data_IF_758858012384
#
_entry.id   IF_758858012384
#
_cell.length_a   1.000
_cell.length_b   1.000
_cell.length_c   1.000
_cell.angle_alpha   90.00
_cell.angle_beta   90.00
_cell.angle_gamma   90.00
#
_symmetry.space_group_name_H-M   'P 1'
#
loop_
_entity.id
_entity.type
_entity.pdbx_description
1 polymer ?
#
# COMPACT_ATOMS: atom_id res chain seq x y z
N UNK A 1 17.42 -32.96 -83.48
CA UNK A 1 17.13 -32.88 -82.52
C UNK A 1 15.28 -32.62 -82.40
N UNK A 2 14.78 -33.47 -81.88
CA UNK A 2 13.37 -32.93 -82.21
C UNK A 2 13.03 -31.84 -81.94
N UNK A 3 11.65 -30.95 -81.99
CA UNK A 3 11.34 -29.56 -81.18
C UNK A 3 10.84 -30.35 -80.32
N UNK A 4 10.08 -31.35 -80.02
CA UNK A 4 9.25 -31.63 -78.81
C UNK A 4 10.25 -31.89 -77.96
N UNK A 5 11.47 -32.63 -78.56
CA UNK A 5 12.44 -32.19 -76.83
C UNK A 5 12.91 -30.84 -76.42
N UNK A 6 13.45 -30.21 -77.23
CA UNK A 6 13.34 -28.74 -76.97
C UNK A 6 12.24 -28.58 -76.02
N UNK A 7 10.88 -28.42 -76.37
CA UNK A 7 9.80 -27.95 -75.93
C UNK A 7 10.25 -28.38 -74.30
N UNK A 8 10.11 -29.86 -74.27
CA UNK A 8 9.75 -30.57 -72.72
C UNK A 8 11.36 -30.23 -71.60
N UNK A 9 12.60 -29.64 -72.36
CA UNK A 9 13.99 -29.08 -71.82
C UNK A 9 13.68 -27.90 -71.27
N UNK A 10 12.72 -26.63 -71.83
CA UNK A 10 12.39 -25.58 -71.33
C UNK A 10 11.59 -25.71 -70.20
N UNK A 11 10.30 -26.47 -70.73
CA UNK A 11 9.00 -26.74 -69.40
C UNK A 11 9.50 -27.24 -67.96
N UNK A 12 10.51 -28.52 -67.93
CA UNK A 12 11.16 -28.43 -66.98
C UNK A 12 12.13 -27.14 -66.47
N UNK A 13 12.75 -26.66 -67.42
CA UNK A 13 13.72 -25.03 -66.71
C UNK A 13 12.63 -24.50 -66.01
N UNK A 14 11.54 -24.35 -66.61
CA UNK A 14 10.76 -23.17 -65.94
C UNK A 14 10.24 -23.53 -65.07
N UNK A 15 9.59 -25.40 -64.46
CA UNK A 15 9.27 -25.87 -63.87
C UNK A 15 10.35 -25.58 -62.55
N UNK A 16 11.61 -25.67 -62.74
CA UNK A 16 12.39 -25.26 -61.78
C UNK A 16 12.67 -24.29 -61.23
N UNK A 17 12.79 -23.19 -62.37
CA UNK A 17 13.12 -21.96 -62.08
C UNK A 17 11.79 -21.28 -60.88
N UNK A 18 10.83 -21.84 -61.02
CA UNK A 18 9.51 -21.27 -60.13
C UNK A 18 9.89 -21.80 -58.82
N UNK A 19 9.97 -23.34 -58.70
CA UNK A 19 10.37 -24.03 -57.63
C UNK A 19 11.43 -23.08 -56.99
N UNK A 20 12.77 -23.03 -57.34
CA UNK A 20 13.23 -22.48 -56.70
C UNK A 20 12.87 -20.83 -56.50
N UNK A 21 12.23 -20.35 -57.34
CA UNK A 21 11.71 -18.62 -56.72
C UNK A 21 10.90 -18.69 -55.32
N UNK A 22 10.00 -19.48 -55.41
CA UNK A 22 9.06 -20.04 -54.58
C UNK A 22 9.55 -20.13 -53.14
N UNK A 23 11.03 -21.43 -53.01
CA UNK A 23 11.49 -21.95 -52.16
C UNK A 23 12.92 -20.90 -51.41
N UNK A 24 13.16 -20.08 -52.06
CA UNK A 24 14.12 -18.47 -52.37
C UNK A 24 13.14 -17.20 -51.75
N UNK A 25 12.01 -17.66 -52.21
CA UNK A 25 11.36 -15.96 -51.62
C UNK A 25 11.69 -15.67 -50.39
N UNK A 26 12.28 -14.97 -50.35
CA UNK A 26 12.13 -14.47 -48.87
C UNK A 26 10.97 -14.32 -48.33
N UNK A 27 10.37 -14.67 -47.01
CA UNK A 27 8.85 -14.45 -46.98
C UNK A 27 9.10 -13.12 -46.38
N UNK A 28 8.30 -12.28 -46.93
CA UNK A 28 8.54 -11.11 -46.47
C UNK A 28 7.99 -10.88 -45.34
N UNK A 29 8.92 -10.85 -44.26
CA UNK A 29 8.29 -10.30 -42.82
C UNK A 29 8.35 -9.01 -43.05
N UNK A 30 6.96 -8.55 -42.67
CA UNK A 30 6.96 -6.49 -42.70
C UNK A 30 7.54 -6.42 -41.62
N UNK A 31 8.44 -5.63 -42.12
CA UNK A 31 9.57 -5.00 -40.61
C UNK A 31 8.66 -3.65 -40.16
N UNK A 32 7.36 -3.89 -40.66
CA UNK A 32 6.42 -2.97 -39.57
C UNK A 32 5.49 -4.10 -39.21
N UNK A 33 5.29 -5.30 -38.89
CA UNK A 33 4.85 -6.38 -37.91
C UNK A 33 5.53 -6.19 -36.77
N UNK A 34 4.61 -5.57 -36.10
CA UNK A 34 4.75 -5.48 -34.43
C UNK A 34 5.09 -7.00 -34.19
N UNK A 35 5.62 -7.54 -33.12
CA UNK A 35 5.89 -8.63 -32.71
C UNK A 35 4.54 -9.06 -31.81
N UNK A 36 3.90 -9.83 -32.04
CA UNK A 36 2.33 -10.30 -30.96
C UNK A 36 2.82 -10.62 -29.60
N UNK A 37 2.34 -9.38 -28.80
CA UNK A 37 2.70 -9.84 -27.54
C UNK A 37 1.33 -10.38 -26.93
N UNK A 38 0.43 -9.98 -27.34
CA UNK A 38 -0.62 -11.09 -26.78
C UNK A 38 -0.32 -12.06 -26.11
N UNK A 39 -0.58 -12.24 -24.93
CA UNK A 39 -0.56 -13.60 -23.73
C UNK A 39 0.66 -13.30 -23.18
N UNK A 40 1.85 -13.24 -23.84
CA UNK A 40 3.35 -13.22 -23.16
C UNK A 40 3.06 -12.73 -21.89
N UNK A 41 4.01 -13.19 -20.95
CA UNK A 41 4.29 -12.44 -20.12
C UNK A 41 5.06 -11.38 -19.39
N UNK A 42 4.29 -10.10 -19.12
CA UNK A 42 4.78 -8.90 -18.96
C UNK A 42 6.18 -9.11 -18.22
N UNK A 43 6.96 -9.50 -17.29
CA UNK A 43 7.97 -10.03 -17.23
C UNK A 43 8.67 -11.47 -17.34
N UNK A 44 9.71 -11.81 -17.32
CA UNK A 44 10.45 -12.83 -17.14
C UNK A 44 10.78 -12.97 -15.95
N UNK A 45 10.41 -15.10 -16.08
CA UNK A 45 10.20 -15.65 -14.75
C UNK A 45 10.92 -15.15 -13.63
N UNK A 46 10.47 -14.40 -12.59
CA UNK A 46 11.39 -14.15 -11.20
C UNK A 46 10.38 -15.27 -10.20
N UNK A 47 11.62 -15.61 -8.88
CA UNK A 47 10.89 -16.54 -8.14
C UNK A 47 9.80 -15.48 -6.96
N UNK A 48 8.65 -15.77 -6.82
CA UNK A 48 7.76 -14.86 -6.06
C UNK A 48 8.39 -14.72 -4.39
N UNK A 49 9.02 -16.42 -4.49
CA UNK A 49 9.13 -16.65 -2.74
C UNK A 49 10.50 -15.78 -2.50
N UNK A 50 11.31 -15.11 -3.27
CA UNK A 50 12.65 -14.40 -3.52
C UNK A 50 11.99 -12.81 -2.41
N UNK A 51 10.84 -12.64 -2.88
CA UNK A 51 10.01 -11.07 -2.65
C UNK A 51 10.24 -11.26 -0.70
N UNK A 52 11.63 -9.90 -0.39
CA UNK A 52 11.74 -9.81 0.84
C UNK A 52 11.00 -8.15 1.30
N UNK A 53 10.52 -7.97 0.02
CA UNK A 53 10.26 -5.79 0.03
C UNK A 53 9.18 -6.18 -0.62
N UNK A 54 8.42 -4.95 -0.88
CA UNK A 54 7.48 -4.04 -1.41
C UNK A 54 7.95 -2.21 -1.15
N UNK A 55 7.83 -1.59 -2.11
CA UNK A 55 7.84 -0.28 -1.99
C UNK A 55 6.53 0.06 -2.71
N UNK A 56 5.55 0.61 -3.10
CA UNK A 56 4.92 1.66 -3.34
C UNK A 56 5.14 3.08 -3.18
N UNK A 57 4.62 3.96 -4.23
CA UNK A 57 5.06 5.25 -4.47
C UNK A 57 3.83 5.60 -5.24
N UNK A 58 3.30 6.74 -5.01
CA UNK A 58 2.06 7.05 -5.55
C UNK A 58 1.67 8.78 -4.89
N UNK A 59 1.07 9.40 -5.69
CA UNK A 59 0.59 11.07 -5.46
C UNK A 59 -0.54 10.80 -4.37
N UNK A 60 -0.47 11.33 -3.38
CA UNK A 60 -1.88 11.58 -2.73
C UNK A 60 -2.51 12.48 -3.11
N UNK A 61 -4.12 12.51 -3.40
CA UNK A 61 -4.98 13.25 -3.92
C UNK A 61 -5.33 14.55 -2.96
N UNK A 62 -5.15 14.13 -1.35
CA UNK A 62 -5.76 14.95 -0.61
C UNK A 62 -4.80 16.10 -0.77
N UNK A 63 -3.48 15.87 -0.62
CA UNK A 63 -2.44 16.95 0.34
C UNK A 63 -1.56 16.91 -1.13
N UNK A 64 -1.75 16.10 -2.41
CA UNK A 64 -1.15 16.82 -3.91
C UNK A 64 0.58 16.40 -3.55
N UNK A 65 0.91 15.56 -2.93
CA UNK A 65 2.13 15.12 -2.46
C UNK A 65 2.54 13.33 -3.04
N UNK A 66 3.69 13.24 -3.12
CA UNK A 66 4.30 11.94 -3.53
C UNK A 66 4.70 10.91 -2.19
N UNK A 67 4.09 10.28 -2.09
CA UNK A 67 3.82 9.64 -0.63
C UNK A 67 4.72 8.01 -0.97
N UNK A 68 5.40 7.81 -0.17
CA UNK A 68 6.03 6.03 -0.17
C UNK A 68 6.07 5.41 1.04
N UNK A 69 5.60 4.18 1.00
CA UNK A 69 5.56 3.15 1.84
C UNK A 69 6.43 1.86 1.34
N UNK A 70 7.80 1.56 2.15
CA UNK A 70 8.35 0.56 2.29
C UNK A 70 8.34 -0.83 3.07
N UNK A 71 7.62 -1.91 3.01
CA UNK A 71 7.32 -2.99 3.82
C UNK A 71 8.84 -4.00 3.57
N UNK A 72 9.18 -4.12 4.35
CA UNK A 72 10.40 -5.16 4.31
C UNK A 72 10.19 -6.23 5.69
N UNK A 73 10.88 -7.35 4.79
CA UNK A 73 11.15 -8.33 6.07
C UNK A 73 12.41 -8.30 6.87
N UNK A 74 12.37 -8.23 7.43
CA UNK A 74 13.58 -8.64 8.76
C UNK A 74 13.47 -9.71 10.00
N UNK A 75 14.49 -9.89 10.43
CA UNK A 75 14.76 -11.23 11.53
C UNK A 75 13.76 -10.86 12.42
N UNK A 76 12.70 -9.65 12.56
CA UNK A 76 12.09 -9.99 13.87
C UNK A 76 10.65 -9.74 13.45
N UNK A 77 10.36 -10.31 11.49
CA UNK A 77 9.48 -10.00 11.00
C UNK A 77 9.22 -9.02 10.05
N UNK A 78 7.63 -8.65 9.90
CA UNK A 78 7.58 -7.50 8.38
C UNK A 78 7.36 -6.08 9.53
N UNK A 79 7.96 -4.98 8.84
CA UNK A 79 8.70 -3.41 9.07
C UNK A 79 7.63 -3.07 7.87
N UNK A 80 6.93 -1.46 8.30
CA UNK A 80 6.83 -1.02 7.59
C UNK A 80 7.63 0.74 7.87
N UNK A 81 8.30 0.51 6.25
CA UNK A 81 9.21 2.01 6.66
C UNK A 81 8.69 3.43 5.77
N UNK A 82 8.28 4.40 6.64
CA UNK A 82 8.19 5.95 5.63
C UNK A 82 9.39 6.67 5.79
N UNK A 83 9.56 7.62 5.12
CA UNK A 83 10.12 8.36 5.39
C UNK A 83 10.00 9.52 6.25
N UNK A 84 10.71 9.66 7.27
CA UNK A 84 11.13 10.60 8.84
C UNK A 84 9.99 10.19 9.83
N UNK A 85 9.47 9.04 9.83
CA UNK A 85 9.29 8.36 10.82
C UNK A 85 9.56 6.93 11.33
N UNK A 86 9.29 6.44 12.34
CA UNK A 86 10.13 5.30 12.85
C UNK A 86 9.27 3.98 12.11
N UNK A 87 10.25 2.77 11.82
CA UNK A 87 9.97 1.17 11.58
C UNK A 87 8.88 1.05 12.47
N UNK A 88 7.76 0.24 12.02
CA UNK A 88 6.40 -0.01 12.69
C UNK A 88 6.17 -1.52 12.14
N UNK A 89 5.34 -2.04 12.73
CA UNK A 89 5.60 -3.97 12.81
C UNK A 89 4.54 -3.59 11.66
N UNK A 90 4.67 -4.21 11.03
CA UNK A 90 3.62 -4.81 9.60
C UNK A 90 2.72 -5.69 9.80
N UNK A 91 1.13 -5.74 9.31
CA UNK A 91 0.49 -6.90 9.46
C UNK A 91 0.73 -7.52 7.66
N UNK A 92 1.40 -8.00 7.21
CA UNK A 92 1.88 -7.74 5.49
C UNK A 92 2.09 -9.19 4.70
N UNK A 93 1.49 -10.13 5.69
CA UNK A 93 1.79 -12.01 5.64
C UNK A 93 0.95 -12.08 3.99
N UNK A 94 -0.06 -11.61 4.35
CA UNK A 94 -1.13 -12.30 2.87
C UNK A 94 -1.36 -11.10 1.88
N UNK A 95 -0.95 -9.60 2.18
CA UNK A 95 -1.28 -8.28 1.40
C UNK A 95 0.18 -8.68 0.29
N UNK A 96 1.56 -9.04 1.04
CA UNK A 96 2.68 -9.57 0.48
C UNK A 96 2.21 -10.19 -0.07
N UNK A 97 2.10 -11.70 -0.42
CA UNK A 97 1.29 -12.77 -1.09
C UNK A 97 0.71 -12.60 -2.68
N UNK A 98 -0.26 -12.04 -1.97
CA UNK A 98 -1.09 -11.27 -3.29
C UNK A 98 -0.43 -10.27 -3.87
N UNK A 99 0.33 -9.24 -3.76
CA UNK A 99 0.94 -7.87 -4.43
C UNK A 99 1.90 -8.90 -5.40
N UNK A 100 2.60 -9.85 -4.61
CA UNK A 100 3.95 -10.66 -5.04
C UNK A 100 3.47 -11.49 -6.88
N UNK A 101 2.27 -12.17 -6.09
CA UNK A 101 1.70 -13.45 -7.18
C UNK A 101 0.87 -12.06 -7.95
N UNK A 102 0.17 -11.39 -7.99
CA UNK A 102 -0.25 -10.27 -8.98
C UNK A 102 0.56 -10.08 -10.33
N UNK A 103 1.58 -9.64 -9.70
CA UNK A 103 2.81 -8.62 -10.75
C UNK A 103 3.50 -10.09 -11.39
N UNK A 104 3.51 -11.31 -10.58
CA UNK A 104 4.77 -12.60 -11.63
C UNK A 104 2.99 -13.41 -12.92
N UNK A 105 2.37 -13.02 -12.57
CA UNK A 105 1.20 -13.64 -13.22
C UNK A 105 0.48 -12.28 -14.73
N UNK A 106 1.15 -11.58 -14.84
CA UNK A 106 0.71 -10.37 -15.29
C UNK A 106 0.78 -10.57 -17.12
N UNK A 107 -0.29 -10.98 -17.57
CA UNK A 107 -0.22 -11.23 -19.23
C UNK A 107 -0.23 -10.26 -20.26
N UNK A 108 0.46 -9.74 -20.88
CA UNK A 108 -0.32 -8.61 -21.97
C UNK A 108 -1.52 -8.65 -22.69
N UNK A 109 -2.41 -8.20 -22.74
CA UNK A 109 -3.57 -8.29 -23.55
C UNK A 109 -3.19 -7.59 -25.09
N UNK A 110 -2.68 -6.24 -25.24
CA UNK A 110 -2.00 -5.85 -26.15
C UNK A 110 -0.97 -4.13 -25.99
N UNK A 111 -0.12 -4.12 -26.70
CA UNK A 111 0.12 -2.38 -26.56
C UNK A 111 -0.52 -1.37 -26.83
N UNK A 112 -0.99 -0.47 -26.04
CA UNK A 112 -2.18 0.64 -25.80
C UNK A 112 -0.82 2.01 -26.16
N UNK A 113 0.38 1.79 -25.98
CA UNK A 113 0.98 2.86 -26.73
C UNK A 113 2.93 2.87 -26.37
N UNK A 114 3.73 3.36 -27.14
CA UNK A 114 4.98 3.30 -27.34
C UNK A 114 5.82 4.51 -27.03
N UNK A 115 5.73 5.45 -27.09
CA UNK A 115 6.44 7.11 -27.08
C UNK A 115 6.06 7.06 -25.41
N UNK A 116 7.16 7.93 -24.72
CA UNK A 116 7.40 8.80 -24.12
C UNK A 116 5.94 9.89 -23.31
N UNK A 117 6.01 10.81 -24.49
CA UNK A 117 4.36 11.62 -24.84
C UNK A 117 3.13 11.12 -24.66
N UNK A 118 3.10 10.23 -24.41
CA UNK A 118 2.08 9.27 -24.05
C UNK A 118 1.52 8.65 -22.44
N UNK A 119 2.29 8.81 -21.83
CA UNK A 119 2.65 8.16 -20.61
C UNK A 119 1.38 8.79 -19.63
N UNK A 120 0.96 10.14 -20.27
CA UNK A 120 0.55 11.31 -19.04
C UNK A 120 -1.37 10.36 -19.35
N UNK A 121 -1.40 10.43 -20.96
CA UNK A 121 -2.90 10.09 -21.00
C UNK A 121 -3.02 8.75 -20.69
N UNK A 122 -2.06 7.64 -20.14
CA UNK A 122 -2.92 6.16 -19.88
C UNK A 122 -2.01 6.36 -18.14
N UNK A 123 -2.22 7.36 -17.53
CA UNK A 123 -1.89 7.52 -16.36
C UNK A 123 -0.32 6.60 -15.39
N UNK A 124 0.09 6.91 -16.68
CA UNK A 124 1.41 5.98 -16.28
C UNK A 124 2.91 7.05 -16.19
N UNK A 125 2.95 7.97 -15.83
CA UNK A 125 3.60 9.01 -15.39
C UNK A 125 4.12 8.42 -14.40
N UNK A 126 5.72 8.44 -14.20
CA UNK A 126 6.94 7.95 -12.72
C UNK A 126 6.02 8.98 -11.75
N UNK A 127 5.23 8.47 -10.40
CA UNK A 127 5.41 9.23 -9.78
C UNK A 127 6.88 9.82 -8.60
N UNK A 128 7.97 9.02 -8.78
CA UNK A 128 9.25 9.24 -8.35
C UNK A 128 10.14 10.31 -8.93
N UNK A 129 9.65 10.77 -10.43
CA UNK A 129 10.34 11.46 -11.01
C UNK A 129 9.01 13.05 -11.95
N UNK A 130 8.22 12.42 -11.76
CA UNK A 130 6.30 13.87 -12.23
C UNK A 130 6.69 14.83 -11.35
N UNK A 131 6.15 16.01 -11.45
CA UNK A 131 5.85 17.01 -10.50
C UNK A 131 4.21 16.00 -10.15
N UNK A 132 4.25 16.37 -8.67
CA UNK A 132 2.72 15.45 -8.07
C UNK A 132 1.69 16.53 -8.28
N UNK A 133 1.78 17.43 -9.13
CA UNK A 133 0.73 18.65 -9.96
C UNK A 133 -0.13 18.19 -11.13
N UNK A 134 1.08 17.13 -11.51
CA UNK A 134 0.54 16.69 -12.99
C UNK A 134 -0.20 15.83 -13.17
N UNK A 135 -1.07 15.82 -13.98
CA UNK A 135 -2.13 14.79 -14.49
C UNK A 135 -1.62 13.33 -15.11
N UNK A 136 -2.21 12.67 -14.99
CA UNK A 136 -1.95 11.05 -15.58
C UNK A 136 -0.67 10.35 -14.83
N UNK A 137 -0.57 10.82 -13.45
CA UNK A 137 0.81 9.57 -12.59
C UNK A 137 -0.10 8.25 -11.85
N UNK A 138 0.83 7.59 -12.53
CA UNK A 138 0.62 5.88 -11.77
C UNK A 138 0.85 5.70 -10.60
N UNK A 139 0.71 4.54 -10.11
CA UNK A 139 1.48 3.91 -8.78
C UNK A 139 2.38 3.34 -9.33
N UNK A 140 3.35 3.57 -8.68
CA UNK A 140 4.83 2.73 -9.19
C UNK A 140 4.89 1.92 -7.92
N UNK A 141 5.20 0.66 -8.16
CA UNK A 141 5.44 -0.81 -7.34
C UNK A 141 6.80 -1.33 -7.52
N UNK A 142 8.02 -1.46 -6.75
CA UNK A 142 8.76 -2.39 -6.55
C UNK A 142 8.92 -3.77 -5.94
N UNK A 143 8.88 -4.47 -6.47
CA UNK A 143 9.59 -5.76 -5.57
C UNK A 143 11.10 -5.80 -5.45
N UNK A 144 11.17 -6.16 -4.38
CA UNK A 144 12.48 -6.25 -3.86
C UNK A 144 12.72 -7.48 -3.15
N UNK A 145 13.95 -7.95 -3.71
CA UNK A 145 14.69 -9.36 -2.65
C UNK A 145 15.47 -8.90 -1.60
N UNK A 146 16.33 -9.80 -0.48
CA UNK A 146 16.78 -9.43 0.88
C UNK A 146 18.02 -8.53 0.38
N UNK A 147 18.91 -8.42 -0.90
CA UNK A 147 19.69 -7.36 -1.21
C UNK A 147 19.66 -6.11 -1.19
N UNK A 148 17.81 -5.53 -1.11
CA UNK A 148 17.02 -4.49 -1.41
C UNK A 148 17.40 -4.44 -3.57
N UNK A 149 17.10 -5.65 -3.77
CA UNK A 149 17.40 -5.12 -5.19
C UNK A 149 16.14 -5.57 -6.04
N UNK A 150 15.65 -4.72 -6.87
CA UNK A 150 14.10 -4.58 -7.85
C UNK A 150 14.07 -6.02 -8.18
N UNK A 151 13.36 -6.87 -7.88
CA UNK A 151 12.90 -7.84 -8.89
C UNK A 151 11.91 -7.68 -10.45
N UNK A 152 10.98 -7.02 -9.36
CA UNK A 152 9.91 -6.07 -10.83
C UNK A 152 9.71 -5.03 -9.57
N UNK A 153 9.16 -3.97 -11.37
CA UNK A 153 9.11 -3.19 -10.86
C UNK A 153 7.87 -2.76 -12.04
N UNK A 154 6.88 -1.73 -11.64
CA UNK A 154 6.13 -1.69 -12.46
C UNK A 154 5.09 -0.46 -11.90
N UNK A 155 4.94 0.32 -12.68
CA UNK A 155 3.70 1.48 -13.10
C UNK A 155 2.46 1.27 -13.63
N UNK A 156 1.48 1.29 -12.52
CA UNK A 156 0.30 0.98 -12.42
C UNK A 156 -0.73 2.37 -13.01
N UNK A 157 -1.50 2.82 -13.91
CA UNK A 157 -1.94 3.54 -14.31
C UNK A 157 -3.74 3.61 -14.35
N UNK A 158 -4.38 4.20 -14.93
CA UNK A 158 -5.82 4.26 -15.19
C UNK A 158 -6.20 2.75 -15.51
N UNK A 159 -7.46 2.11 -15.37
CA UNK A 159 -8.13 1.55 -15.69
C UNK A 159 -8.67 1.72 -16.91
N UNK A 160 -8.93 0.41 -17.62
CA UNK A 160 -9.28 0.52 -18.68
C UNK A 160 -10.93 0.96 -19.48
N UNK A 161 -11.21 1.97 -19.97
CA UNK A 161 -13.02 1.95 -19.53
C UNK A 161 -13.54 0.90 -20.12
N UNK A 162 -13.98 0.67 -19.82
CA UNK A 162 -15.54 -0.68 -20.36
C UNK A 162 -14.83 -2.25 -20.11
N UNK A 163 -13.56 -2.63 -19.98
CA UNK A 163 -12.79 -3.66 -19.42
C UNK A 163 -12.43 -3.10 -17.72
N UNK A 164 -13.33 -4.22 -17.04
CA UNK A 164 -13.16 -4.34 -15.30
C UNK A 164 -11.60 -4.49 -15.29
N UNK A 165 -10.75 -4.57 -13.97
CA UNK A 165 -9.61 -4.68 -13.81
C UNK A 165 -8.82 -5.03 -14.53
N UNK A 166 -8.93 -4.42 -16.12
CA UNK A 166 -7.99 -3.93 -16.80
C UNK A 166 -6.94 -2.56 -16.77
N UNK A 167 -5.85 -2.43 -16.92
CA UNK A 167 -4.96 -1.32 -16.44
C UNK A 167 -3.87 -1.25 -17.34
N UNK A 168 -3.69 -0.08 -17.36
CA UNK A 168 -2.54 0.12 -18.20
C UNK A 168 -1.64 0.54 -17.53
N UNK A 169 -0.87 -0.17 -17.81
CA UNK A 169 1.37 -0.71 -16.94
C UNK A 169 1.61 -0.27 -18.03
N UNK A 170 3.12 -0.16 -17.28
CA UNK A 170 4.45 0.70 -17.82
C UNK A 170 5.43 0.26 -17.01
N UNK A 171 6.18 -0.14 -17.43
CA UNK A 171 7.82 -0.76 -17.18
C UNK A 171 8.42 0.62 -16.50
N UNK A 172 9.15 1.40 -15.50
CA UNK A 172 9.33 2.48 -15.42
C UNK A 172 10.77 2.71 -16.27
N UNK A 173 11.57 1.18 -16.76
CA UNK A 173 12.59 2.13 -17.33
C UNK A 173 12.20 1.73 -18.96
N UNK A 174 10.99 1.49 -19.29
CA UNK A 174 10.23 1.50 -20.84
C UNK A 174 9.28 2.61 -21.34
N UNK A 175 9.39 2.94 -22.46
CA UNK A 175 8.28 3.74 -22.47
C UNK A 175 7.21 3.07 -23.00
N UNK A 176 7.09 1.60 -23.86
CA UNK A 176 6.15 1.13 -23.41
C UNK A 176 4.81 1.16 -22.67
N UNK A 177 3.59 1.05 -23.13
CA UNK A 177 2.41 0.84 -22.06
C UNK A 177 1.44 -0.14 -23.28
N UNK A 178 1.32 -0.89 -21.55
CA UNK A 178 0.51 -2.51 -21.94
C UNK A 178 -0.45 -2.28 -21.16
N UNK A 179 -1.69 -2.92 -22.01
CA UNK A 179 -2.91 -3.37 -21.39
C UNK A 179 -2.43 -4.60 -20.50
N UNK A 180 -3.26 -4.81 -19.50
CA UNK A 180 -2.90 -5.75 -18.35
C UNK A 180 -4.26 -6.63 -17.65
N UNK A 181 -4.42 -7.76 -17.14
CA UNK A 181 -5.14 -7.63 -16.35
C UNK A 181 -4.75 -7.88 -14.96
N UNK A 182 -5.13 -6.44 -14.07
CA UNK A 182 -4.82 -6.32 -12.56
C UNK A 182 -5.47 -6.79 -11.76
N UNK A 183 -4.96 -7.91 -11.19
CA UNK A 183 -6.71 -8.18 -9.96
C UNK A 183 -6.28 -7.80 -8.73
N UNK A 184 -7.18 -7.08 -8.23
CA UNK A 184 -6.79 -6.39 -6.67
C UNK A 184 -5.72 -5.12 -6.77
N UNK A 185 -5.95 -4.63 -7.87
CA UNK A 185 -4.54 -3.34 -7.93
C UNK A 185 -5.12 -2.26 -7.03
N UNK A 186 -6.58 -2.00 -6.47
CA UNK A 186 -7.09 -1.52 -5.39
C UNK A 186 -5.92 -2.23 -4.22
N UNK A 187 -6.39 -3.00 -3.62
CA UNK A 187 -5.08 -3.36 -2.51
C UNK A 187 -3.67 -2.76 -2.07
N UNK A 188 -3.08 -2.82 -3.53
CA UNK A 188 -1.86 -2.05 -3.24
C UNK A 188 -2.15 -0.71 -3.32
N UNK A 189 -1.67 -0.10 -2.22
CA UNK A 189 -1.69 0.84 -1.25
C UNK A 189 -0.64 1.57 -0.56
N UNK A 190 0.03 3.11 -0.58
CA UNK A 190 0.76 3.11 0.11
C UNK A 190 0.38 3.77 1.68
N UNK A 191 -1.15 3.43 1.91
CA UNK A 191 -1.68 3.97 3.21
C UNK A 191 -1.26 3.34 4.30
N UNK A 192 -0.41 3.59 5.20
CA UNK A 192 -0.26 3.07 6.31
C UNK A 192 -1.12 2.37 7.05
N UNK A 193 -2.15 2.69 6.77
CA UNK A 193 -3.11 1.99 7.64
C UNK A 193 -3.80 0.49 7.17
N UNK A 194 -3.44 0.29 5.92
CA UNK A 194 -3.63 -1.05 5.00
C UNK A 194 -2.37 -1.78 5.63
N UNK A 195 -1.73 -1.54 6.28
CA UNK A 195 -0.22 -2.76 6.20
C UNK A 195 0.00 -2.95 8.05
N UNK A 196 -1.65 -1.95 8.62
CA UNK A 196 -1.11 -2.53 10.16
C UNK A 196 -2.04 -3.03 10.67
N UNK A 197 -2.22 -4.34 11.49
CA UNK A 197 -3.62 -4.43 12.58
C UNK A 197 -3.87 -2.71 13.38
N UNK A 198 -4.88 -2.09 12.86
CA UNK A 198 -5.58 -1.66 13.29
C UNK A 198 -6.62 -1.84 14.96
N UNK A 199 -6.62 -2.52 15.09
CA UNK A 199 -7.33 -2.70 16.16
C UNK A 199 -6.22 -2.22 17.69
N UNK A 200 -6.78 -1.12 17.88
CA UNK A 200 -5.83 -0.73 19.00
C UNK A 200 -5.98 -1.13 20.29
N UNK A 201 -7.10 -1.45 20.96
CA UNK A 201 -7.38 -2.24 21.88
C UNK A 201 -7.62 -3.73 22.38
N UNK A 202 -8.03 -4.20 21.21
CA UNK A 202 -9.01 -5.22 20.90
C UNK A 202 -9.32 -5.51 22.47
N UNK A 203 -10.42 -4.62 22.32
CA UNK A 203 -11.30 -4.22 23.18
C UNK A 203 -12.76 -4.31 22.64
N UNK A 204 -13.69 -5.43 23.31
CA UNK A 204 -14.77 -6.05 23.37
C UNK A 204 -15.65 -4.71 24.50
N UNK A 205 -16.88 -3.82 23.74
CA UNK A 205 -17.67 -3.18 24.40
C UNK A 205 -18.63 -3.79 24.94
N UNK A 206 -18.90 -4.95 24.80
CA UNK A 206 -19.55 -5.78 26.25
C UNK A 206 -19.09 -6.26 27.36
N UNK A 207 -17.74 -6.47 27.44
CA UNK A 207 -16.64 -6.15 28.46
C UNK A 207 -16.08 -5.00 29.05
N UNK A 208 -16.47 -4.51 28.83
CA UNK A 208 -16.67 -3.03 29.38
C UNK A 208 -17.41 -2.41 30.83
N UNK A 209 -17.11 -2.72 31.58
CA UNK A 209 -17.96 -2.48 32.73
C UNK A 209 -17.57 -0.90 33.54
N UNK A 210 -16.76 -0.43 33.59
CA UNK A 210 -16.11 0.82 34.15
C UNK A 210 -15.58 1.62 33.13
N UNK A 211 -15.39 2.68 33.08
CA UNK A 211 -15.00 3.53 32.45
C UNK A 211 -14.65 5.10 33.15
N UNK A 212 -13.19 5.29 33.12
CA UNK A 212 -12.90 6.52 33.85
C UNK A 212 -12.27 7.57 32.92
N UNK A 213 -12.94 9.25 33.45
CA UNK A 213 -12.88 10.09 32.74
C UNK A 213 -11.87 10.94 33.56
N UNK A 214 -10.27 10.91 32.97
CA UNK A 214 -9.15 11.51 33.61
C UNK A 214 -8.58 13.00 32.83
N UNK A 215 -9.32 14.23 32.99
CA UNK A 215 -8.78 15.09 32.28
C UNK A 215 -7.01 15.69 32.86
N UNK A 216 -6.40 15.44 32.60
CA UNK A 216 -5.27 16.07 33.17
C UNK A 216 -4.23 16.48 31.80
N UNK A 217 -3.90 17.34 32.29
CA UNK A 217 -2.05 17.72 31.37
C UNK A 217 -0.98 17.18 32.08
N UNK A 218 -0.21 16.62 30.84
CA UNK A 218 1.34 16.46 31.14
C UNK A 218 2.09 17.29 30.91
N UNK A 219 2.86 18.03 31.63
CA UNK A 219 4.09 18.93 31.33
C UNK A 219 5.28 17.97 31.74
N UNK A 220 6.28 17.59 30.41
CA UNK A 220 7.02 16.75 30.57
C UNK A 220 7.98 16.68 30.97
N UNK A 221 8.53 18.24 30.45
CA UNK A 221 9.77 19.44 30.87
C UNK A 221 9.82 19.70 32.52
N UNK A 222 8.81 19.71 32.94
CA UNK A 222 8.86 20.01 34.65
C UNK A 222 8.58 18.47 35.12
N UNK A 223 7.57 17.56 34.53
CA UNK A 223 7.41 16.29 35.48
C UNK A 223 6.80 16.35 36.08
N UNK A 224 5.47 16.94 35.43
CA UNK A 224 4.08 17.41 36.14
C UNK A 224 2.94 16.97 35.65
N UNK A 225 2.35 16.67 36.45
CA UNK A 225 0.93 15.81 35.99
C UNK A 225 -0.15 17.23 36.88
N UNK A 226 -1.23 17.83 35.46
CA UNK A 226 -2.20 19.27 36.06
C UNK A 226 -3.31 18.50 35.98
N UNK A 227 -4.24 18.04 37.22
CA UNK A 227 -5.82 17.66 37.15
C UNK A 227 -6.30 18.83 36.92
N UNK A 228 -7.30 19.57 36.22
CA UNK A 228 -8.51 20.17 36.24
C UNK A 228 -9.46 19.80 37.26
N UNK A 229 -10.32 18.79 37.34
CA UNK A 229 -10.77 18.13 38.37
C UNK A 229 -10.80 16.75 38.84
N UNK A 230 -11.37 16.16 39.74
CA UNK A 230 -11.57 14.84 40.27
C UNK A 230 -11.92 14.18 39.04
N UNK A 231 -11.10 12.65 39.12
CA UNK A 231 -11.73 11.87 37.72
C UNK A 231 -13.47 11.14 37.64
N UNK A 232 -13.92 11.09 37.04
CA UNK A 232 -15.02 10.83 36.67
C UNK A 232 -15.50 9.57 36.70
N UNK A 233 -15.67 8.73 37.34
CA UNK A 233 -15.71 7.37 37.20
C UNK A 233 -17.70 6.87 37.24
N UNK A 234 -17.82 5.97 35.57
CA UNK A 234 -18.88 5.54 34.94
C UNK A 234 -18.70 4.14 35.25
N UNK A 235 -19.98 3.21 36.11
CA UNK A 235 -20.02 1.79 36.23
C UNK A 235 -21.16 1.65 35.07
N UNK A 236 -21.31 0.40 34.21
CA UNK A 236 -21.80 -0.35 33.66
C UNK A 236 -22.35 -1.72 33.81
N UNK A 237 -23.63 -1.90 34.67
CA UNK A 237 -23.77 -3.14 34.43
C UNK A 237 -25.46 -2.94 34.71
N UNK A 238 -25.88 -4.09 34.28
CA UNK A 238 -27.29 -4.93 33.71
C UNK A 238 -27.51 -4.03 32.47
N UNK A 239 -27.00 -3.45 31.73
CA UNK A 239 -27.41 -2.27 30.64
C UNK A 239 -27.71 -0.76 31.82
N UNK A 240 -27.12 -0.56 32.70
CA UNK A 240 -27.11 0.62 33.44
C UNK A 240 -25.89 1.34 33.55
N UNK A 241 -25.78 2.46 33.29
CA UNK A 241 -24.69 3.12 33.79
C UNK A 241 -24.91 3.77 35.05
N UNK A 242 -24.30 4.21 35.71
CA UNK A 242 -24.17 4.85 37.02
C UNK A 242 -23.27 5.54 37.24
N UNK A 243 -22.83 6.81 38.05
CA UNK A 243 -21.71 7.91 38.62
C UNK A 243 -21.37 6.88 40.11
N UNK A 244 -19.96 6.34 39.51
CA UNK A 244 -19.27 5.85 40.82
C UNK A 244 -18.95 6.81 42.46
N UNK A 245 -19.32 7.48 43.59
CA UNK A 245 -18.61 7.97 44.32
C UNK A 245 -19.30 9.24 44.38
N UNK A 246 -20.54 9.80 43.81
CA UNK A 246 -21.56 10.87 43.93
C UNK A 246 -22.85 10.89 43.50
N UNK A 247 -24.10 11.04 44.38
CA UNK A 247 -25.27 11.13 43.24
C UNK A 247 -24.99 12.52 42.91
N UNK A 248 -25.97 12.02 41.46
CA UNK A 248 -26.72 13.12 40.36
C UNK A 248 -27.13 14.10 41.16
N UNK A 249 -27.74 15.51 40.83
CA UNK A 249 -28.95 16.40 41.99
C UNK A 249 -29.96 15.68 40.56
N UNK A 250 -31.01 16.41 41.67
CA UNK A 250 -32.56 16.28 41.25
C UNK A 250 -32.97 16.62 39.29
N UNK A 251 -32.08 17.28 39.43
CA UNK A 251 -32.34 17.87 37.84
C UNK A 251 -31.22 17.08 36.84
N UNK A 252 -30.70 16.04 37.32
CA UNK A 252 -29.18 15.61 36.78
C UNK A 252 -29.58 14.30 35.93
N UNK A 253 -29.22 13.42 34.94
CA UNK A 253 -29.39 12.53 34.44
C UNK A 253 -28.25 11.94 33.68
N UNK A 254 -27.95 11.05 33.72
CA UNK A 254 -27.02 10.44 32.71
C UNK A 254 -27.40 10.14 31.42
N UNK A 255 -26.83 10.84 30.86
CA UNK A 255 -27.07 10.32 28.87
C UNK A 255 -26.72 9.20 28.82
N UNK A 256 -27.82 8.21 28.60
CA UNK A 256 -27.63 7.11 27.64
C UNK A 256 -26.62 6.80 26.43
N UNK A 257 -27.39 7.52 25.94
CA UNK A 257 -26.77 7.68 24.30
C UNK A 257 -25.56 7.95 24.05
N UNK A 258 -25.10 8.92 24.83
CA UNK A 258 -23.57 9.44 24.93
C UNK A 258 -22.92 8.37 25.30
N UNK A 259 -23.58 7.86 26.88
CA UNK A 259 -22.20 7.06 27.09
C UNK A 259 -22.73 5.34 26.23
N UNK A 260 -23.08 5.10 25.90
CA UNK A 260 -23.22 4.10 24.45
C UNK A 260 -22.73 4.70 23.14
N UNK A 261 -22.46 5.15 23.00
CA UNK A 261 -21.71 5.83 21.90
C UNK A 261 -20.32 6.38 22.20
N UNK A 262 -19.88 6.37 23.32
CA UNK A 262 -18.87 6.50 23.82
C UNK A 262 -18.27 4.96 24.15
N UNK A 263 -18.88 3.63 24.56
CA UNK A 263 -18.53 2.77 24.61
C UNK A 263 -18.01 2.19 23.28
N UNK A 264 -19.28 2.41 22.24
CA UNK A 264 -18.84 1.87 20.96
C UNK A 264 -17.55 2.38 20.12
N UNK A 265 -17.49 3.70 20.76
CA UNK A 265 -16.54 4.41 20.00
C UNK A 265 -15.44 4.01 20.19
N UNK A 266 -14.89 3.24 21.91
CA UNK A 266 -13.74 2.82 22.28
C UNK A 266 -13.52 1.36 21.42
N UNK A 267 -14.60 0.65 21.20
CA UNK A 267 -13.86 -0.47 20.46
C UNK A 267 -13.72 -0.40 18.86
N UNK A 268 -14.17 0.57 18.34
CA UNK A 268 -14.29 1.24 17.34
C UNK A 268 -12.89 2.38 16.96
N UNK A 269 -11.60 1.30 17.99
CA UNK A 269 -10.56 2.64 18.00
C UNK A 269 -9.66 2.17 17.32
N UNK A 270 -9.03 3.00 16.40
CA UNK A 270 -8.49 2.13 15.26
C UNK A 270 -7.02 3.25 15.14
N UNK A 271 -6.18 2.17 15.10
CA UNK A 271 -4.74 3.36 14.37
C UNK A 271 -5.16 3.98 12.93
N UNK A 272 -5.05 4.69 13.19
CA UNK A 272 -4.70 5.82 11.83
C UNK A 272 -3.09 6.35 11.52
N UNK A 273 -2.22 6.57 12.18
CA UNK A 273 -0.98 6.89 12.28
C UNK A 273 -0.15 6.57 13.46
N UNK A 274 0.88 6.51 13.31
CA UNK A 274 2.58 6.63 14.19
C UNK A 274 3.26 7.44 14.45
N UNK A 275 3.27 8.11 15.27
CA UNK A 275 4.88 8.69 15.41
C UNK A 275 5.91 7.98 16.62
N UNK A 276 7.15 8.69 15.99
CA UNK A 276 8.17 8.10 17.15
C UNK A 276 8.34 9.38 18.47
N UNK A 277 8.13 8.74 19.41
CA UNK A 277 8.30 9.03 21.11
C UNK A 277 9.61 9.87 20.56
N UNK A 278 8.95 11.19 21.66
CA UNK A 278 10.37 11.97 21.65
C UNK A 278 11.20 11.18 23.08
N UNK A 279 12.52 11.13 22.38
CA UNK A 279 13.87 10.58 23.27
C UNK A 279 13.44 10.63 25.01
N UNK A 280 13.38 11.94 25.07
CA UNK A 280 12.91 12.46 26.51
C UNK A 280 12.18 11.40 27.08
N UNK A 281 11.13 11.59 26.07
CA UNK A 281 9.54 10.35 26.75
C UNK A 281 9.93 8.85 26.79
N UNK A 282 10.84 8.17 25.63
CA UNK A 282 11.08 6.93 25.57
C UNK A 282 12.10 6.69 26.76
N UNK A 283 13.13 7.64 27.09
CA UNK A 283 13.86 7.43 27.85
C UNK A 283 13.15 7.63 29.90
N UNK A 284 12.00 8.37 29.88
CA UNK A 284 11.23 8.69 30.91
C UNK A 284 10.56 6.94 31.25
N UNK A 285 10.20 6.64 29.87
CA UNK A 285 9.14 5.49 29.83
C UNK A 285 9.76 4.34 30.74
N UNK A 286 10.99 4.23 29.91
CA UNK A 286 12.14 2.77 30.08
C UNK A 286 12.23 3.14 31.72
N UNK A 287 12.43 4.28 32.93
CA UNK A 287 12.75 4.09 34.26
C UNK A 287 11.09 3.97 34.70
N UNK A 288 10.19 3.18 33.66
CA UNK A 288 9.15 2.75 34.73
C UNK A 288 7.76 3.35 35.63
N UNK A 289 7.83 2.46 36.51
CA UNK A 289 7.26 2.96 37.68
C UNK A 289 7.92 3.84 38.81
N UNK A 290 8.76 3.78 38.94
CA UNK A 290 10.07 4.99 39.20
C UNK A 290 9.10 6.78 38.87
N UNK A 291 9.25 6.63 37.38
CA UNK A 291 8.70 7.87 36.69
C UNK A 291 7.60 8.63 37.35
N UNK A 292 6.35 7.24 37.45
CA UNK A 292 5.36 8.28 37.59
C UNK A 292 5.28 8.31 39.00
N UNK A 293 6.01 7.63 39.71
CA UNK A 293 5.91 7.86 41.04
C UNK A 293 6.61 8.90 41.93
N UNK A 294 7.30 9.32 40.91
CA UNK A 294 8.11 10.67 40.99
C UNK A 294 7.05 11.69 40.76
N UNK A 295 6.18 11.39 39.52
CA UNK A 295 5.32 12.26 39.08
C UNK A 295 4.22 12.82 39.93
N UNK A 296 3.85 11.48 40.71
CA UNK A 296 2.82 11.44 41.84
C UNK A 296 3.20 12.41 43.29
N UNK A 297 4.41 12.53 43.72
CA UNK A 297 5.04 12.76 44.65
C UNK A 297 5.36 14.12 44.80
N UNK A 298 6.01 14.40 43.21
CA UNK A 298 6.02 15.99 42.92
C UNK A 298 4.82 16.64 43.20
N UNK A 299 3.46 16.08 42.63
CA UNK A 299 2.18 16.75 43.04
C UNK A 299 1.69 16.60 43.78
N UNK A 300 2.19 16.23 44.93
CA UNK A 300 1.06 15.84 46.74
C UNK A 300 2.44 16.77 47.03
N UNK A 301 3.43 17.10 46.70
CA UNK A 301 4.24 18.26 47.71
C UNK A 301 3.82 19.39 47.21
N UNK A 302 3.53 19.79 45.56
CA UNK A 302 2.63 20.88 45.26
C UNK A 302 1.60 21.76 45.73
N UNK A 303 0.69 20.64 46.49
CA UNK A 303 -0.77 20.52 47.26
C UNK A 303 -0.11 21.13 48.63
N UNK A 304 1.17 20.65 49.39
CA UNK A 304 1.30 21.59 50.68
C UNK A 304 1.69 22.27 50.83
N UNK A 305 2.09 23.56 49.64
CA UNK A 305 2.38 24.82 50.02
C UNK A 305 1.42 25.60 49.57
#
# INVERSE_FOLDING_TARGET
MNEYKKTITFLAAAIVAVAIATLTSPTKRDPSAKPNLMGQALYESFDPRSVTGIEIIEVDEEDIQSKSIEVTQTEKGWFIRRPGKADYPANADNQLKDVASMLFDLRIIDQAGEGAGEHSRFGVLNPSKADPTESGIGRLIHLKNSSGSNLASLIIGEEVDGLPSTYYVRKPEQNAVFRVEVRNAGDVSSKFVDWVEQDFLDLDKWKIKQVTLDNYDVNLAQGQINRADNPIVLNFADSKWSLAGSALRENEELDKEVLDAMKDALDDLEIIDVERKPEILVKNLQQGREFFSNLRDANNQAVVQ
#
